data_IF_429014823870
#
_entry.id   IF_429014823870
#
_cell.length_a   1.000
_cell.length_b   1.000
_cell.length_c   1.000
_cell.angle_alpha   90.00
_cell.angle_beta   90.00
_cell.angle_gamma   90.00
#
_symmetry.space_group_name_H-M   'P 1'
#
loop_
_entity.id
_entity.type
_entity.pdbx_description
1 polymer ?
#
# COMPACT_ATOMS: atom_id res chain seq x y z
N UNK A 1 -4.58 7.66 2.02
CA UNK A 1 -3.00 7.04 2.03
C UNK A 1 -2.43 7.09 0.61
N UNK A 2 -0.89 7.47 0.94
CA UNK A 2 -0.49 7.77 -0.43
C UNK A 2 0.66 6.69 -0.89
N UNK A 3 0.69 6.73 -2.29
CA UNK A 3 1.52 5.75 -2.60
C UNK A 3 2.44 6.47 -3.46
N UNK A 4 4.23 6.19 -2.92
CA UNK A 4 5.46 6.63 -3.56
C UNK A 4 6.15 5.49 -3.65
N UNK A 5 7.11 6.07 -4.65
CA UNK A 5 8.69 5.04 -5.82
C UNK A 5 9.55 5.63 -4.31
N UNK A 6 9.94 4.64 -3.78
CA UNK A 6 11.07 4.49 -2.54
C UNK A 6 11.99 3.62 -2.94
N UNK A 7 13.27 3.91 -3.70
CA UNK A 7 14.31 2.83 -4.20
C UNK A 7 15.41 2.93 -2.90
N UNK A 8 15.16 3.48 -1.66
CA UNK A 8 16.15 3.84 -0.16
C UNK A 8 15.76 2.44 0.39
N UNK A 9 16.74 1.44 0.45
CA UNK A 9 17.04 0.34 1.18
C UNK A 9 17.50 0.57 2.40
N UNK A 10 16.67 0.50 3.64
CA UNK A 10 16.96 0.24 5.01
C UNK A 10 16.34 1.66 5.76
N UNK A 11 15.02 2.19 5.60
CA UNK A 11 14.27 2.99 6.55
C UNK A 11 13.94 1.98 7.57
N UNK A 12 13.83 1.04 7.94
CA UNK A 12 13.10 0.46 9.02
C UNK A 12 11.91 -0.05 9.13
N UNK A 13 11.32 -0.03 7.53
CA UNK A 13 10.08 0.21 7.22
C UNK A 13 9.51 -1.61 7.02
N UNK A 14 8.32 -2.11 7.27
CA UNK A 14 7.52 -3.28 7.06
C UNK A 14 8.00 -3.47 5.50
N UNK A 15 8.38 -4.55 4.48
CA UNK A 15 8.55 -4.97 3.87
C UNK A 15 7.34 -5.85 3.63
N UNK A 16 6.30 -5.66 2.70
CA UNK A 16 5.61 -6.69 2.11
C UNK A 16 6.06 -7.07 0.49
N UNK A 17 5.89 -8.28 0.40
CA UNK A 17 6.67 -9.50 -0.60
C UNK A 17 5.10 -10.04 -1.54
N UNK A 18 4.53 -9.00 -2.64
CA UNK A 18 3.61 -9.44 -3.54
C UNK A 18 3.72 -9.23 -4.79
N UNK A 19 3.45 -10.84 -5.24
CA UNK A 19 4.12 -11.01 -6.56
C UNK A 19 5.44 -10.16 -7.42
N UNK A 20 6.49 -10.18 -6.44
CA UNK A 20 8.18 -9.98 -7.06
C UNK A 20 8.32 -8.27 -7.08
N UNK A 21 6.81 -7.98 -6.23
CA UNK A 21 7.13 -6.26 -6.09
C UNK A 21 6.99 -6.05 -4.02
N UNK A 22 8.08 -5.56 -4.07
CA UNK A 22 8.11 -5.08 -2.39
C UNK A 22 7.25 -4.07 -2.16
N UNK A 23 6.35 -3.80 -1.15
CA UNK A 23 6.06 -3.08 -0.52
C UNK A 23 6.10 -2.17 1.01
N UNK A 24 6.47 -1.27 0.57
CA UNK A 24 7.21 -0.73 1.83
C UNK A 24 6.20 0.11 2.96
N UNK A 25 6.15 -0.30 4.03
CA UNK A 25 4.80 0.41 4.96
C UNK A 25 5.81 1.13 5.89
N UNK A 26 5.39 2.45 5.81
CA UNK A 26 6.12 3.28 7.32
C UNK A 26 5.33 2.55 8.55
N UNK A 27 5.88 2.67 9.78
CA UNK A 27 5.77 1.62 11.10
C UNK A 27 4.47 2.81 11.69
N UNK A 28 3.89 4.30 11.49
CA UNK A 28 3.09 5.11 11.59
C UNK A 28 2.11 4.39 11.13
N UNK A 29 2.00 3.85 9.74
CA UNK A 29 0.93 3.59 8.95
C UNK A 29 0.62 2.25 9.40
N UNK A 30 1.19 1.31 9.57
CA UNK A 30 1.25 0.15 10.01
C UNK A 30 -0.10 0.17 11.26
N UNK A 31 0.01 0.34 11.76
CA UNK A 31 -1.01 0.49 12.91
C UNK A 31 -2.67 0.78 12.29
N UNK A 32 -2.59 1.20 11.25
CA UNK A 32 -3.90 2.06 10.79
C UNK A 32 -4.25 1.08 9.91
N UNK A 33 -3.19 0.01 9.44
CA UNK A 33 -3.34 -1.00 8.60
C UNK A 33 -3.86 -2.21 9.55
N UNK A 34 -3.54 -2.35 10.68
CA UNK A 34 -4.11 -3.50 11.68
C UNK A 34 -5.55 -3.27 11.50
N UNK A 35 -6.01 -2.19 11.70
CA UNK A 35 -7.14 -1.34 12.28
C UNK A 35 -8.22 -1.46 11.27
N UNK A 36 -8.09 -1.80 9.90
CA UNK A 36 -8.61 -2.13 8.83
C UNK A 36 -8.48 -3.28 7.95
N UNK A 37 -9.56 -4.51 8.43
CA UNK A 37 -8.77 -5.53 8.05
C UNK A 37 -9.33 -5.69 6.16
N UNK A 38 -8.64 -6.50 5.72
CA UNK A 38 -8.69 -6.65 4.22
C UNK A 38 -8.30 -5.19 3.40
N UNK A 39 -7.53 -4.79 3.66
CA UNK A 39 -6.79 -3.88 2.60
C UNK A 39 -6.45 -3.94 1.49
N UNK A 40 -6.73 -3.65 0.50
CA UNK A 40 -6.26 -4.06 -0.79
C UNK A 40 -5.82 -3.11 -1.74
N UNK A 41 -4.84 -3.39 -2.23
CA UNK A 41 -4.41 -2.14 -3.50
C UNK A 41 -4.81 -3.05 -4.79
N UNK A 42 -5.43 -2.19 -5.50
CA UNK A 42 -5.09 -2.29 -6.96
C UNK A 42 -4.67 -1.33 -7.91
N UNK A 43 -4.42 -2.20 -8.95
CA UNK A 43 -3.67 -0.80 -9.77
C UNK A 43 -5.06 -1.49 -10.80
N UNK A 44 -5.25 0.23 -11.29
CA UNK A 44 -6.06 0.16 -12.24
C UNK A 44 -5.61 0.93 -13.67
N UNK A 45 -5.96 0.77 -14.84
CA UNK A 45 -5.42 0.93 -16.19
C UNK A 45 -6.49 2.13 -16.66
N UNK A 46 -6.53 2.87 -16.93
CA UNK A 46 -8.14 3.33 -17.99
C UNK A 46 -7.63 4.35 -19.20
N UNK A 47 -8.39 4.70 -19.90
CA UNK A 47 -7.87 5.53 -20.84
C UNK A 47 -7.17 6.90 -20.87
N UNK A 48 -7.17 7.37 -19.64
CA UNK A 48 -7.07 8.92 -19.09
C UNK A 48 -5.64 8.44 -18.23
N UNK A 49 -5.45 7.24 -18.10
CA UNK A 49 -3.83 6.76 -17.38
C UNK A 49 -4.01 5.80 -16.38
N UNK A 50 -3.04 5.24 -15.64
CA UNK A 50 -2.82 4.36 -14.84
C UNK A 50 -2.46 4.83 -13.34
N UNK A 51 -3.23 4.00 -12.36
CA UNK A 51 -2.90 4.32 -11.43
C UNK A 51 -3.26 3.44 -9.67
N UNK A 52 -2.99 3.72 -8.76
CA UNK A 52 -3.16 2.85 -7.54
C UNK A 52 -4.48 3.01 -7.20
N UNK A 53 -5.32 2.50 -6.77
CA UNK A 53 -6.96 2.21 -6.05
C UNK A 53 -6.19 1.35 -4.47
N UNK A 54 -6.67 2.49 -3.38
CA UNK A 54 -6.47 1.45 -2.13
C UNK A 54 -7.99 1.84 -1.76
N UNK A 55 -8.39 0.25 -1.73
CA UNK A 55 -9.58 -0.05 -1.00
C UNK A 55 -9.91 -0.98 0.43
N UNK A 56 -10.37 -0.18 1.31
CA UNK A 56 -10.28 -0.91 2.75
C UNK A 56 -11.70 -0.96 2.94
N UNK A 57 -12.29 -1.45 3.56
CA UNK A 57 -13.57 -1.94 4.15
C UNK A 57 -13.59 -0.96 5.68
N UNK A 58 -14.04 -0.12 5.69
CA UNK A 58 -14.11 0.97 6.68
C UNK A 58 -15.30 -0.01 7.77
N UNK A 59 -15.14 -0.78 8.88
CA UNK A 59 -15.95 -1.16 9.57
C UNK A 59 -16.57 -0.23 10.50
N UNK A 60 -18.03 0.19 10.01
CA UNK A 60 -18.76 0.88 11.02
C UNK A 60 -19.05 0.48 12.27
#
# INVERSE_FOLDING_TARGET
>A
MGLALDELEGSGDQIFDSKGLKILVDKRVIGYLDTIPALTVNFLETQYGSGFVIEGTGSC
#
